data_IF_747011645137
#
_entry.id   IF_747011645137
#
_cell.length_a   1.000
_cell.length_b   1.000
_cell.length_c   1.000
_cell.angle_alpha   90.00
_cell.angle_beta   90.00
_cell.angle_gamma   90.00
#
_symmetry.space_group_name_H-M   'P 1'
#
loop_
_entity.id
_entity.type
_entity.pdbx_description
1 polymer ?
#
# COMPACT_ATOMS: atom_id res chain seq x y z
N UNK A 1 20.36 16.84 17.99
CA UNK A 1 20.17 18.26 17.94
C UNK A 1 18.52 18.49 18.60
N UNK A 2 17.74 17.43 17.84
CA UNK A 2 16.56 17.41 18.59
C UNK A 2 16.40 17.37 19.93
N UNK A 3 17.40 17.04 20.92
CA UNK A 3 17.55 17.20 22.82
C UNK A 3 18.17 18.16 22.91
N UNK A 4 18.35 18.84 22.35
CA UNK A 4 19.19 20.15 22.91
C UNK A 4 18.05 21.85 22.77
N UNK A 5 17.22 21.36 21.90
CA UNK A 5 16.17 22.47 22.37
C UNK A 5 14.76 22.41 23.02
N UNK A 6 14.74 20.83 23.91
CA UNK A 6 14.05 20.59 24.41
C UNK A 6 13.96 21.33 26.22
N UNK A 7 15.14 21.77 26.56
CA UNK A 7 15.86 22.34 27.69
C UNK A 7 15.89 23.97 27.53
N UNK A 8 16.04 24.33 26.46
CA UNK A 8 16.56 25.99 26.34
C UNK A 8 15.20 26.54 26.21
N UNK A 9 14.07 26.03 25.78
CA UNK A 9 12.59 26.21 25.30
C UNK A 9 12.07 27.28 26.06
N UNK A 10 12.39 27.65 27.71
CA UNK A 10 11.60 28.82 27.98
C UNK A 10 13.29 29.54 28.83
N UNK A 11 13.95 29.73 27.75
CA UNK A 11 15.06 30.84 27.58
C UNK A 11 15.15 31.45 26.68
N UNK A 12 15.03 30.56 25.33
CA UNK A 12 15.10 30.63 23.89
C UNK A 12 15.06 32.60 24.20
N UNK A 13 15.86 33.64 23.42
CA UNK A 13 15.38 35.01 23.19
C UNK A 13 14.59 34.86 21.53
N UNK A 14 13.59 36.29 21.95
CA UNK A 14 12.78 36.56 20.60
C UNK A 14 13.38 36.20 19.61
N UNK A 15 14.58 36.88 19.22
CA UNK A 15 15.11 36.54 18.01
C UNK A 15 16.05 34.84 17.71
N UNK A 16 15.93 34.70 18.66
CA UNK A 16 16.24 32.90 18.64
C UNK A 16 15.15 31.96 18.11
N UNK A 17 13.57 32.39 18.79
CA UNK A 17 12.48 31.53 18.24
C UNK A 17 12.01 31.92 16.87
N UNK A 18 12.79 33.30 16.90
CA UNK A 18 11.65 33.38 15.05
C UNK A 18 12.58 33.10 14.28
N UNK A 19 13.85 32.63 14.25
CA UNK A 19 14.93 32.22 13.47
C UNK A 19 14.81 30.68 13.58
N UNK A 20 14.26 29.97 14.49
CA UNK A 20 13.80 28.69 14.29
C UNK A 20 13.12 28.51 13.92
N UNK A 21 11.68 29.40 14.02
CA UNK A 21 10.44 29.71 13.21
C UNK A 21 10.16 29.35 11.85
N UNK A 22 11.39 30.19 11.40
CA UNK A 22 11.65 30.67 10.10
C UNK A 22 12.13 29.61 9.46
N UNK A 23 13.20 28.71 10.24
CA UNK A 23 14.10 27.65 9.50
C UNK A 23 12.83 26.60 9.56
N UNK A 24 11.98 26.02 10.43
CA UNK A 24 10.94 25.07 10.84
C UNK A 24 10.21 25.37 8.94
N UNK A 25 9.44 26.37 8.82
CA UNK A 25 8.85 27.17 8.12
C UNK A 25 9.78 26.89 6.61
N UNK A 26 11.08 26.95 6.43
CA UNK A 26 11.69 26.47 5.30
C UNK A 26 11.66 25.18 4.95
N UNK A 27 11.70 24.53 6.44
CA UNK A 27 11.37 22.81 6.61
C UNK A 27 10.14 22.39 6.05
N UNK A 28 9.42 22.84 6.61
CA UNK A 28 7.89 22.62 5.66
C UNK A 28 7.51 22.79 4.47
N UNK A 29 8.34 24.19 3.95
CA UNK A 29 8.18 24.38 2.69
C UNK A 29 8.79 23.06 1.83
N UNK A 30 10.40 23.09 2.40
CA UNK A 30 11.09 22.21 1.62
C UNK A 30 10.53 20.76 1.82
N UNK A 31 9.53 20.17 3.08
CA UNK A 31 9.06 18.70 2.76
C UNK A 31 7.74 19.03 1.81
N UNK A 32 7.16 20.34 1.47
CA UNK A 32 5.92 20.37 1.07
C UNK A 32 6.64 20.50 -0.58
N UNK A 33 7.57 20.94 -0.92
CA UNK A 33 8.74 20.70 -2.35
C UNK A 33 8.56 19.84 -2.51
N UNK A 34 9.26 18.80 -1.71
CA UNK A 34 9.34 17.46 -1.79
C UNK A 34 8.18 16.51 -2.53
N UNK A 35 7.02 16.85 -2.12
CA UNK A 35 5.66 16.29 -2.49
C UNK A 35 5.08 16.94 -4.11
N UNK A 36 5.72 18.32 -3.61
CA UNK A 36 4.90 19.40 -5.30
C UNK A 36 5.83 18.92 -6.30
N UNK A 37 7.01 18.56 -6.02
CA UNK A 37 8.15 17.89 -7.38
C UNK A 37 7.70 16.12 -7.75
N UNK A 38 7.04 15.59 -6.70
CA UNK A 38 6.81 14.31 -7.06
C UNK A 38 5.21 14.35 -8.45
N UNK A 39 5.60 14.30 -9.27
CA UNK A 39 4.39 13.67 -10.66
C UNK A 39 3.61 13.24 -10.08
N UNK A 40 3.35 11.89 -9.32
CA UNK A 40 2.11 11.31 -9.06
C UNK A 40 1.80 12.29 -7.87
N UNK A 41 2.14 12.76 -7.25
CA UNK A 41 1.28 13.56 -5.82
C UNK A 41 0.65 14.85 -6.59
N UNK A 42 1.30 15.38 -7.99
CA UNK A 42 0.34 16.23 -8.62
C UNK A 42 -0.31 15.46 -9.39
N UNK A 43 -0.52 14.59 -10.19
CA UNK A 43 -1.47 13.89 -10.84
C UNK A 43 -2.87 13.60 -9.50
N UNK A 44 -2.57 12.85 -8.30
CA UNK A 44 -3.91 12.80 -7.54
C UNK A 44 -4.55 13.71 -7.41
N UNK A 45 -3.80 14.92 -6.90
CA UNK A 45 -4.11 16.04 -6.51
C UNK A 45 -5.51 17.03 -7.74
N UNK A 46 -4.82 16.99 -9.05
CA UNK A 46 -5.27 17.14 -10.11
C UNK A 46 -6.81 16.40 -10.36
N UNK A 47 -6.83 15.11 -9.98
CA UNK A 47 -8.07 14.26 -10.09
C UNK A 47 -8.72 14.34 -8.95
N UNK A 48 -8.46 14.60 -7.53
CA UNK A 48 -9.18 15.08 -7.03
C UNK A 48 -10.11 16.30 -6.91
N UNK A 49 -9.42 17.42 -7.21
CA UNK A 49 -9.90 18.66 -7.72
C UNK A 49 -11.43 18.40 -8.65
N UNK A 50 -10.68 17.61 -9.23
CA UNK A 50 -11.27 17.28 -11.07
C UNK A 50 -13.05 16.88 -10.36
N UNK A 51 -12.27 15.86 -9.72
CA UNK A 51 -13.48 14.88 -9.37
C UNK A 51 -14.44 15.72 -8.52
N UNK A 52 -13.63 16.31 -7.11
CA UNK A 52 -14.73 17.70 -6.50
C UNK A 52 -15.51 18.63 -7.16
N UNK A 53 -14.83 19.18 -8.23
CA UNK A 53 -15.78 20.62 -8.92
C UNK A 53 -16.58 19.76 -10.14
N UNK A 54 -16.59 18.50 -10.87
CA UNK A 54 -17.66 17.74 -11.06
C UNK A 54 -18.52 17.52 -10.34
N UNK A 55 -18.47 17.07 -9.17
CA UNK A 55 -19.85 16.67 -7.92
C UNK A 55 -20.19 18.06 -7.28
N UNK A 56 -19.63 19.11 -7.52
CA UNK A 56 -20.22 20.43 -7.36
C UNK A 56 -20.66 21.41 -8.26
N UNK A 57 -20.75 20.38 -9.14
CA UNK A 57 -21.45 21.43 -10.55
C UNK A 57 -20.76 22.76 -11.39
N UNK A 58 -19.37 22.52 -10.98
CA UNK A 58 -18.72 23.77 -11.07
C UNK A 58 -18.71 23.93 -12.66
N UNK A 59 -18.22 25.38 -12.91
CA UNK A 59 -18.30 26.20 -14.57
C UNK A 59 -17.67 25.72 -15.47
N UNK A 60 -18.82 25.29 -16.99
CA UNK A 60 -17.60 24.80 -17.81
C UNK A 60 -16.11 25.10 -17.55
N UNK A 61 -16.25 26.54 -17.76
CA UNK A 61 -14.41 26.81 -17.77
C UNK A 61 -13.86 26.37 -16.56
N UNK A 62 -14.24 26.38 -15.51
CA UNK A 62 -13.40 25.59 -14.42
C UNK A 62 -13.02 24.71 -14.12
N UNK A 63 -14.03 23.43 -15.06
CA UNK A 63 -13.41 22.07 -15.29
C UNK A 63 -12.40 22.03 -16.53
N UNK A 64 -12.84 23.00 -17.33
CA UNK A 64 -11.73 22.89 -18.61
C UNK A 64 -10.30 23.19 -17.50
N UNK A 65 -10.19 23.92 -17.06
CA UNK A 65 -8.78 24.32 -16.69
C UNK A 65 -8.31 22.87 -15.70
N UNK A 66 -9.21 22.27 -14.78
CA UNK A 66 -8.86 21.27 -13.95
C UNK A 66 -8.51 20.14 -14.83
N UNK A 67 -9.06 19.77 -16.37
CA UNK A 67 -9.04 18.89 -17.20
C UNK A 67 -7.43 19.05 -17.87
N UNK A 68 -7.12 20.51 -17.94
CA UNK A 68 -5.99 20.84 -18.69
C UNK A 68 -5.05 20.39 -17.40
N UNK A 69 -4.89 20.60 -16.21
CA UNK A 69 -4.22 20.77 -14.96
C UNK A 69 -3.95 19.33 -15.00
N UNK A 70 -5.08 18.23 -15.06
CA UNK A 70 -4.61 16.83 -14.98
C UNK A 70 -3.83 16.36 -16.15
N UNK A 71 -4.27 17.13 -17.16
CA UNK A 71 -3.59 16.29 -18.51
C UNK A 71 -2.07 16.67 -18.36
N UNK A 72 -1.29 18.23 -17.81
CA UNK A 72 0.19 18.22 -17.86
C UNK A 72 0.26 17.33 -16.71
N UNK A 73 -0.36 17.23 -15.24
CA UNK A 73 0.12 16.43 -14.22
C UNK A 73 0.04 15.26 -14.65
N UNK A 74 -0.53 13.95 -15.44
CA UNK A 74 -0.66 12.84 -16.11
C UNK A 74 0.67 12.87 -16.77
N UNK A 75 1.34 13.48 -17.58
CA UNK A 75 2.52 13.66 -19.09
C UNK A 75 3.59 13.81 -18.11
N UNK A 76 3.84 14.30 -17.20
CA UNK A 76 4.62 14.45 -16.32
C UNK A 76 4.97 13.11 -15.25
N UNK A 77 3.84 12.42 -14.44
CA UNK A 77 4.17 11.52 -14.21
C UNK A 77 4.23 10.46 -15.38
N UNK A 78 4.04 10.28 -16.31
CA UNK A 78 4.26 9.41 -17.12
C UNK A 78 5.65 9.44 -17.72
N UNK A 79 6.34 10.73 -18.12
CA UNK A 79 7.67 11.07 -18.27
C UNK A 79 8.57 10.52 -17.16
N UNK A 80 8.11 10.93 -15.91
CA UNK A 80 9.10 10.48 -14.66
C UNK A 80 9.16 8.80 -14.76
N UNK A 81 7.56 8.41 -14.83
CA UNK A 81 7.54 6.60 -15.00
C UNK A 81 8.82 5.83 -16.12
N UNK A 82 8.62 6.69 -17.12
CA UNK A 82 9.59 6.45 -18.52
C UNK A 82 11.05 6.54 -18.41
N UNK A 83 11.29 7.81 -17.04
CA UNK A 83 12.73 7.36 -16.88
C UNK A 83 12.91 6.55 -16.00
N UNK A 84 12.24 5.89 -14.78
CA UNK A 84 12.82 5.03 -14.41
C UNK A 84 12.44 3.56 -15.04
N UNK A 85 11.97 3.31 -15.90
CA UNK A 85 11.98 1.98 -17.00
C UNK A 85 13.49 2.18 -17.16
N UNK A 86 14.33 0.57 -17.47
CA UNK A 86 15.33 0.53 -17.91
C UNK A 86 15.32 1.05 -19.41
N UNK A 87 16.04 1.86 -19.90
CA UNK A 87 16.44 1.99 -21.42
C UNK A 87 17.33 0.72 -21.59
N UNK A 88 17.31 -0.35 -22.42
CA UNK A 88 18.04 -0.91 -22.80
C UNK A 88 19.07 -0.66 -23.82
N UNK A 89 20.46 0.24 -24.00
CA UNK A 89 21.10 0.86 -24.80
C UNK A 89 21.63 -0.38 -25.92
N UNK A 90 21.54 -1.18 -26.14
CA UNK A 90 22.07 -2.41 -26.92
C UNK A 90 21.12 -2.98 -27.92
N UNK A 91 20.03 -2.84 -28.04
CA UNK A 91 18.87 -3.54 -28.67
C UNK A 91 18.47 -2.49 -29.90
N UNK A 92 19.93 -2.48 -30.90
CA UNK A 92 19.68 -1.82 -32.34
C UNK A 92 19.13 -3.10 -33.46
N UNK A 93 18.52 -3.91 -33.37
CA UNK A 93 17.83 -4.88 -34.22
C UNK A 93 16.19 -5.03 -33.94
N UNK A 94 15.40 -4.01 -33.91
CA UNK A 94 13.96 -4.31 -34.00
C UNK A 94 13.28 -3.04 -34.52
N UNK A 95 12.96 -3.06 -35.95
CA UNK A 95 11.91 -1.99 -36.37
C UNK A 95 10.66 -2.43 -36.15
N UNK A 96 9.39 -1.51 -35.41
CA UNK A 96 8.39 -2.28 -34.66
C UNK A 96 8.46 -3.13 -33.60
N UNK A 97 9.17 -2.79 -32.52
CA UNK A 97 8.85 -2.99 -30.80
C UNK A 97 7.92 -2.02 -30.79
N UNK A 98 6.21 -2.26 -31.11
CA UNK A 98 5.34 -1.22 -30.37
C UNK A 98 5.12 -1.85 -28.84
N UNK A 99 6.36 -1.48 -27.88
CA UNK A 99 6.01 -1.60 -26.16
C UNK A 99 4.55 -0.75 -25.56
N UNK A 100 4.12 -0.62 -24.96
CA UNK A 100 3.12 -0.09 -24.97
C UNK A 100 2.48 1.01 -24.93
N UNK A 101 2.29 1.28 -26.23
CA UNK A 101 1.43 2.42 -26.94
C UNK A 101 0.23 2.40 -26.73
N UNK A 102 -0.31 1.48 -26.46
CA UNK A 102 -2.01 1.28 -26.49
C UNK A 102 -2.67 1.99 -25.41
N UNK A 103 -1.65 2.05 -24.25
CA UNK A 103 -2.24 2.77 -22.97
C UNK A 103 -2.07 3.57 -23.23
N UNK A 104 -0.84 4.75 -23.57
CA UNK A 104 -1.34 6.30 -23.65
C UNK A 104 -2.54 6.57 -24.64
N UNK A 105 -2.43 6.18 -25.81
CA UNK A 105 -4.00 6.37 -26.64
C UNK A 105 -5.11 6.07 -25.82
N UNK A 106 -5.09 5.27 -25.16
CA UNK A 106 -6.48 4.40 -24.50
C UNK A 106 -6.97 6.03 -23.46
N UNK A 107 -5.44 6.45 -22.88
CA UNK A 107 -5.72 7.00 -21.78
C UNK A 107 -6.48 8.76 -22.17
N UNK A 108 -5.89 8.74 -23.51
CA UNK A 108 -5.96 9.86 -24.52
C UNK A 108 -7.48 9.76 -25.21
N UNK A 109 -8.00 8.68 -25.54
CA UNK A 109 -9.54 8.49 -25.54
C UNK A 109 -10.33 8.80 -24.51
N UNK A 110 -9.67 8.27 -23.45
CA UNK A 110 -10.40 8.48 -21.72
C UNK A 110 -11.05 10.21 -22.12
N UNK A 111 -9.38 10.88 -21.96
CA UNK A 111 -9.54 12.32 -21.23
C UNK A 111 -10.73 12.95 -22.47
N UNK A 112 -10.61 12.84 -24.07
CA UNK A 112 -11.37 13.39 -25.11
C UNK A 112 -12.66 13.38 -24.87
N UNK A 113 -13.27 11.60 -24.68
CA UNK A 113 -14.78 11.17 -24.10
C UNK A 113 -14.98 11.92 -22.23
N UNK A 114 -14.23 12.41 -21.72
CA UNK A 114 -14.61 13.08 -20.26
C UNK A 114 -14.51 14.23 -20.85
N UNK A 115 -14.49 15.06 -22.04
CA UNK A 115 -14.61 16.38 -22.06
C UNK A 115 -16.00 16.60 -23.17
N UNK A 116 -16.71 15.91 -23.79
CA UNK A 116 -17.41 15.00 -24.32
C UNK A 116 -18.81 15.13 -23.32
N UNK A 117 -18.38 14.45 -22.36
CA UNK A 117 -19.56 14.22 -21.63
C UNK A 117 -19.47 15.68 -20.71
N UNK A 118 -18.67 16.37 -20.32
CA UNK A 118 -19.05 17.79 -19.46
C UNK A 118 -19.53 18.40 -20.21
N UNK A 119 -18.74 18.78 -21.68
CA UNK A 119 -19.60 19.59 -22.65
C UNK A 119 -21.39 18.96 -22.55
N UNK A 120 -21.71 17.93 -22.78
CA UNK A 120 -23.16 17.37 -22.58
C UNK A 120 -23.87 17.56 -21.20
N UNK A 121 -22.49 17.92 -20.28
CA UNK A 121 -23.21 18.08 -18.76
C UNK A 121 -23.49 16.83 -17.59
N UNK A 122 -23.30 15.54 -18.72
CA UNK A 122 -23.13 14.38 -18.56
C UNK A 122 -22.28 14.00 -17.23
N UNK A 123 -22.40 14.30 -16.13
CA UNK A 123 -21.38 14.38 -15.06
C UNK A 123 -21.34 12.90 -14.17
N UNK A 124 -22.44 12.18 -14.33
CA UNK A 124 -22.29 11.06 -13.68
C UNK A 124 -21.48 9.81 -14.40
N UNK A 125 -22.26 9.90 -16.05
CA UNK A 125 -20.94 9.32 -16.62
C UNK A 125 -19.37 9.71 -16.66
N UNK A 126 -19.23 10.75 -16.35
CA UNK A 126 -18.30 11.66 -16.28
C UNK A 126 -17.36 11.07 -15.21
N UNK A 127 -17.78 10.75 -13.78
CA UNK A 127 -16.99 9.96 -12.65
C UNK A 127 -17.55 8.52 -12.72
N UNK A 128 -18.24 7.89 -14.10
CA UNK A 128 -17.75 6.50 -14.11
C UNK A 128 -16.26 6.06 -14.96
N UNK A 129 -16.20 7.54 -15.88
CA UNK A 129 -15.31 7.53 -16.91
C UNK A 129 -13.27 7.72 -16.03
N UNK A 130 -14.13 8.48 -15.50
CA UNK A 130 -12.69 8.40 -14.04
C UNK A 130 -12.31 7.33 -13.08
N UNK A 131 -13.38 6.60 -12.87
CA UNK A 131 -13.10 5.20 -11.84
C UNK A 131 -12.43 4.19 -12.91
N UNK A 132 -12.89 4.45 -14.16
CA UNK A 132 -12.07 3.43 -15.10
C UNK A 132 -10.66 3.85 -15.83
N UNK A 133 -10.61 5.24 -15.59
CA UNK A 133 -8.67 5.77 -15.52
C UNK A 133 -8.06 5.42 -14.39
N UNK A 134 -8.83 5.55 -13.25
CA UNK A 134 -7.81 4.80 -12.30
C UNK A 134 -7.45 3.53 -12.23
N UNK A 135 -8.17 2.61 -12.64
CA UNK A 135 -8.43 0.98 -12.94
C UNK A 135 -7.35 0.77 -13.89
N UNK A 136 -7.92 1.55 -14.92
CA UNK A 136 -6.50 1.17 -15.82
C UNK A 136 -4.67 2.26 -15.42
N UNK A 137 -5.16 2.95 -14.59
CA UNK A 137 -3.48 3.38 -14.39
C UNK A 137 -2.73 2.62 -12.99
N UNK A 138 -4.35 1.78 -12.39
CA UNK A 138 -3.35 0.52 -11.15
C UNK A 138 -3.08 -0.46 -11.86
N UNK A 139 -3.62 -0.83 -12.72
CA UNK A 139 -3.31 -2.31 -13.76
C UNK A 139 -1.63 -1.99 -14.15
N UNK A 140 -1.61 -0.72 -14.90
CA UNK A 140 -0.75 -0.23 -15.62
C UNK A 140 0.80 0.06 -14.04
N UNK A 141 0.34 0.11 -13.42
CA UNK A 141 1.27 -0.07 -12.01
C UNK A 141 1.81 -1.21 -11.97
N UNK A 142 0.68 -2.43 -11.92
CA UNK A 142 1.19 -3.99 -11.99
C UNK A 142 1.96 -4.64 -13.12
N UNK A 143 1.60 -4.09 -13.88
CA UNK A 143 2.31 -4.35 -14.97
C UNK A 143 3.88 -3.60 -15.59
N UNK A 144 3.98 -2.67 -14.96
CA UNK A 144 5.26 -2.18 -14.86
C UNK A 144 6.15 -2.62 -13.74
N UNK A 145 5.51 -2.74 -12.50
CA UNK A 145 6.42 -3.84 -11.75
C UNK A 145 7.08 -5.08 -11.81
N UNK A 146 6.25 -5.57 -12.66
CA UNK A 146 6.63 -6.85 -13.84
C UNK A 146 7.06 -6.54 -15.20
N UNK A 147 7.71 -5.72 -15.34
CA UNK A 147 8.34 -5.37 -16.33
C UNK A 147 9.47 -5.34 -17.05
N UNK A 148 10.67 -6.23 -16.60
CA UNK A 148 11.76 -7.21 -16.98
C UNK A 148 12.44 -8.39 -16.55
N UNK A 149 12.59 -9.49 -17.05
CA UNK A 149 12.67 -10.79 -16.42
C UNK A 149 11.64 -11.67 -16.70
N UNK A 150 10.70 -12.25 -17.73
CA UNK A 150 10.54 -13.65 -17.57
C UNK A 150 9.91 -14.70 -16.21
N UNK A 151 8.70 -13.81 -16.37
CA UNK A 151 8.05 -14.23 -14.78
C UNK A 151 8.43 -15.09 -14.19
N UNK A 152 9.52 -15.69 -13.08
CA UNK A 152 9.94 -16.73 -12.60
C UNK A 152 8.55 -17.14 -12.34
N UNK A 153 7.85 -18.78 -12.90
CA UNK A 153 6.42 -19.29 -12.60
C UNK A 153 6.28 -19.37 -10.98
N UNK A 154 7.55 -19.50 -9.94
CA UNK A 154 7.20 -19.51 -8.46
C UNK A 154 6.40 -17.94 -8.37
N UNK A 155 6.75 -16.51 -8.58
CA UNK A 155 6.39 -15.53 -8.74
C UNK A 155 4.42 -15.22 -8.62
N UNK A 156 4.00 -15.74 -10.20
CA UNK A 156 2.60 -16.33 -9.90
C UNK A 156 1.82 -17.01 -9.16
N UNK A 157 2.38 -18.20 -8.90
CA UNK A 157 1.82 -19.27 -7.74
C UNK A 157 2.25 -18.32 -6.56
N UNK A 158 2.64 -17.62 -6.10
CA UNK A 158 2.82 -16.46 -5.07
C UNK A 158 1.57 -15.85 -4.75
N UNK A 159 1.00 -15.15 -5.44
CA UNK A 159 -0.46 -14.27 -6.25
C UNK A 159 -1.52 -15.02 -5.45
N UNK A 160 -1.24 -16.00 -6.76
CA UNK A 160 -2.62 -16.80 -6.82
C UNK A 160 -2.65 -17.34 -5.52
N UNK A 161 -1.74 -17.88 -4.20
CA UNK A 161 -2.05 -18.34 -2.96
C UNK A 161 -2.33 -17.09 -2.30
N UNK A 162 -1.81 -15.83 -2.58
CA UNK A 162 -2.48 -14.59 -1.68
C UNK A 162 -3.38 -14.39 -2.41
N UNK A 163 -3.96 -14.53 -3.27
CA UNK A 163 -5.68 -14.60 -3.77
C UNK A 163 -6.34 -15.45 -2.86
N UNK A 164 -5.94 -17.15 -2.70
CA UNK A 164 -6.35 -18.15 -2.15
C UNK A 164 -6.85 -17.61 -0.81
N UNK A 165 -5.85 -16.73 -0.13
CA UNK A 165 -6.11 -16.37 0.90
C UNK A 165 -6.71 -15.65 1.71
N UNK A 166 -7.39 -14.53 0.39
CA UNK A 166 -8.11 -13.55 0.58
C UNK A 166 -9.30 -14.37 0.74
N UNK A 167 -9.77 -14.80 -0.65
CA UNK A 167 -11.07 -14.95 -0.49
C UNK A 167 -11.39 -16.81 0.86
N UNK A 168 -9.82 -16.88 1.33
CA UNK A 168 -10.16 -17.74 2.48
C UNK A 168 -10.94 -17.10 3.64
N UNK A 169 -10.40 -15.84 4.01
CA UNK A 169 -10.86 -15.07 4.69
C UNK A 169 -12.27 -14.60 4.67
N UNK A 170 -12.70 -13.59 3.73
CA UNK A 170 -13.94 -13.50 3.34
C UNK A 170 -14.79 -14.88 3.47
N UNK A 171 -14.06 -15.86 3.50
CA UNK A 171 -15.27 -17.11 3.26
C UNK A 171 -15.49 -17.38 5.16
N UNK A 172 -14.66 -17.01 5.95
CA UNK A 172 -14.66 -16.99 7.18
C UNK A 172 -15.88 -16.16 7.82
N UNK A 173 -15.49 -14.61 7.42
CA UNK A 173 -16.38 -13.62 7.67
C UNK A 173 -17.54 -13.91 7.13
N UNK A 174 -17.92 -14.53 6.49
CA UNK A 174 -19.65 -15.08 5.99
C UNK A 174 -20.08 -16.45 6.74
N UNK A 175 -18.89 -16.77 7.42
CA UNK A 175 -19.36 -18.14 8.19
C UNK A 175 -19.40 -17.83 9.71
N UNK A 176 -18.79 -16.67 9.97
CA UNK A 176 -18.86 -15.80 11.17
C UNK A 176 -20.15 -15.07 11.34
N UNK A 177 -20.91 -14.45 10.15
CA UNK A 177 -22.04 -13.45 10.25
C UNK A 177 -23.08 -14.86 10.18
N UNK A 178 -22.95 -15.46 9.62
CA UNK A 178 -23.85 -16.77 9.24
C UNK A 178 -24.20 -17.22 10.81
N UNK A 179 -22.96 -17.58 11.36
CA UNK A 179 -22.61 -18.14 13.03
C UNK A 179 -23.88 -16.96 13.70
N UNK A 180 -23.79 -15.96 13.78
CA UNK A 180 -24.31 -14.93 14.47
C UNK A 180 -25.88 -14.70 14.30
N UNK A 181 -25.76 -14.30 12.96
CA UNK A 181 -27.47 -13.96 12.32
C UNK A 181 -28.41 -15.07 12.77
N UNK A 182 -28.25 -16.35 12.49
CA UNK A 182 -27.97 -17.81 12.02
C UNK A 182 -29.49 -18.16 11.02
N UNK A 183 -29.18 -17.35 10.25
CA UNK A 183 -29.25 -17.27 8.70
C UNK A 183 -28.41 -17.44 7.76
N UNK A 184 -28.54 -18.53 6.59
CA UNK A 184 -27.48 -18.51 5.69
C UNK A 184 -27.36 -17.27 4.98
N UNK A 185 -26.44 -16.83 4.68
CA UNK A 185 -26.28 -15.44 4.23
C UNK A 185 -26.33 -16.01 2.36
N UNK A 186 -27.17 -15.18 1.65
CA UNK A 186 -27.34 -15.68 0.06
C UNK A 186 -25.67 -15.16 -0.33
N UNK A 187 -25.13 -15.68 -1.08
CA UNK A 187 -23.98 -15.78 -2.02
C UNK A 187 -24.46 -15.16 -3.11
N UNK A 188 -23.67 -14.06 -3.44
CA UNK A 188 -23.85 -13.14 -5.17
C UNK A 188 -23.93 -14.47 -5.84
N UNK A 189 -23.59 -15.74 -5.85
CA UNK A 189 -23.16 -16.41 -6.96
C UNK A 189 -24.45 -17.75 -6.78
N UNK A 190 -25.02 -17.67 -5.37
CA UNK A 190 -26.04 -18.50 -5.03
C UNK A 190 -25.32 -20.05 -4.36
N UNK A 191 -23.97 -20.00 -4.45
CA UNK A 191 -23.29 -21.34 -3.97
C UNK A 191 -23.37 -21.23 -2.76
N UNK A 192 -22.98 -22.36 -1.58
CA UNK A 192 -23.18 -22.59 -0.60
C UNK A 192 -21.68 -22.08 0.38
N UNK A 193 -21.55 -21.99 1.31
CA UNK A 193 -20.31 -21.80 2.36
C UNK A 193 -19.14 -23.13 1.84
N UNK A 194 -19.91 -23.97 1.81
CA UNK A 194 -19.02 -25.86 1.75
C UNK A 194 -19.06 -25.31 0.13
N UNK A 195 -19.48 -25.62 -0.61
CA UNK A 195 -18.84 -25.34 -1.73
C UNK A 195 -18.12 -24.28 -2.78
N UNK A 196 -17.62 -22.97 -1.48
CA UNK A 196 -17.27 -22.10 -1.69
C UNK A 196 -15.76 -22.56 -0.88
N UNK A 197 -15.94 -23.02 -0.18
CA UNK A 197 -14.56 -23.99 0.58
C UNK A 197 -14.05 -25.16 -0.02
N UNK A 198 -14.69 -25.70 -0.50
CA UNK A 198 -14.47 -27.15 -1.76
C UNK A 198 -13.68 -26.29 -2.69
N UNK A 199 -14.03 -24.92 -3.58
CA UNK A 199 -13.83 -24.38 -4.65
C UNK A 199 -11.76 -23.82 -4.08
N UNK A 200 -11.59 -23.50 -3.00
CA UNK A 200 -10.48 -23.18 -2.63
C UNK A 200 -9.79 -23.94 -2.37
N UNK A 201 -10.04 -25.14 -1.75
CA UNK A 201 -9.10 -26.25 -1.53
C UNK A 201 -9.07 -27.10 -2.72
N UNK A 202 -9.69 -26.71 -3.86
CA UNK A 202 -9.44 -27.43 -5.06
C UNK A 202 -8.38 -26.54 -5.79
N UNK A 203 -8.32 -25.01 -5.80
CA UNK A 203 -7.17 -24.23 -6.20
C UNK A 203 -6.35 -24.75 -5.53
N UNK A 204 -6.13 -24.47 -4.07
CA UNK A 204 -4.59 -25.00 -3.39
C UNK A 204 -4.00 -25.83 -3.85
N UNK A 205 -4.68 -27.22 -3.64
CA UNK A 205 -4.51 -28.26 -4.27
C UNK A 205 -3.85 -28.48 -5.79
N UNK A 206 -4.31 -27.93 -6.84
CA UNK A 206 -3.95 -27.55 -7.73
C UNK A 206 -2.39 -26.66 -7.55
N UNK A 207 -2.07 -25.59 -6.95
CA UNK A 207 -1.24 -24.58 -7.05
C UNK A 207 -0.34 -25.60 -6.46
N UNK A 208 -0.47 -26.71 -5.37
CA UNK A 208 0.46 -27.59 -4.66
C UNK A 208 1.07 -28.60 -5.29
N UNK A 209 0.49 -28.77 -6.51
CA UNK A 209 0.73 -30.11 -7.81
C UNK A 209 1.68 -29.31 -8.80
N UNK A 210 1.48 -27.90 -9.23
CA UNK A 210 1.72 -27.72 -10.13
C UNK A 210 3.06 -27.55 -10.04
N UNK A 211 3.72 -27.47 -9.57
CA UNK A 211 5.37 -27.56 -9.10
C UNK A 211 6.26 -26.63 -9.66
N UNK A 212 5.17 -25.39 -9.39
CA UNK A 212 5.63 -23.83 -9.62
C UNK A 212 6.29 -22.94 -8.20
N UNK A 213 5.95 -23.54 -7.30
CA UNK A 213 6.16 -23.19 -6.57
C UNK A 213 7.32 -22.87 -6.01
N UNK A 214 8.18 -21.79 -5.60
CA UNK A 214 9.44 -21.10 -5.44
C UNK A 214 10.35 -22.25 -4.35
N UNK A 215 11.55 -22.29 -4.94
CA UNK A 215 12.28 -22.75 -3.57
C UNK A 215 12.35 -24.72 -3.76
N UNK A 216 12.38 -24.98 -4.71
CA UNK A 216 11.70 -26.40 -4.99
C UNK A 216 13.67 -26.96 -5.00
N UNK A 217 13.62 -27.68 -3.79
CA UNK A 217 15.04 -28.55 -3.58
C UNK A 217 15.79 -27.53 -2.68
N UNK A 218 15.10 -26.48 -1.65
CA UNK A 218 15.63 -25.99 -0.34
C UNK A 218 14.62 -26.55 0.55
N UNK A 219 15.65 -26.87 1.76
CA UNK A 219 14.69 -26.82 3.19
C UNK A 219 13.26 -25.77 3.28
N UNK A 220 13.67 -24.56 3.09
CA UNK A 220 12.57 -23.58 3.18
C UNK A 220 11.27 -23.78 1.88
N UNK A 221 11.65 -24.05 0.86
CA UNK A 221 10.28 -24.75 0.29
C UNK A 221 9.98 -25.95 0.40
N UNK A 222 10.78 -26.88 0.97
CA UNK A 222 10.18 -27.99 1.18
C UNK A 222 9.43 -27.63 2.86
N UNK A 223 9.21 -26.58 4.03
CA UNK A 223 8.49 -26.49 4.65
C UNK A 223 7.03 -25.78 4.12
N UNK A 224 7.66 -24.75 3.29
CA UNK A 224 6.25 -23.99 2.27
C UNK A 224 5.70 -25.39 2.36
N UNK A 225 5.64 -25.99 1.22
CA UNK A 225 5.07 -26.84 0.46
C UNK A 225 4.02 -27.92 1.64
N UNK A 226 5.14 -28.19 2.89
CA UNK A 226 4.59 -28.99 3.86
C UNK A 226 3.15 -28.16 4.60
N UNK A 227 3.75 -26.72 4.90
CA UNK A 227 2.70 -26.34 5.27
C UNK A 227 1.26 -26.00 4.37
N UNK A 228 1.39 -26.19 3.22
CA UNK A 228 0.54 -25.76 2.11
C UNK A 228 -0.44 -27.08 1.78
N UNK A 229 0.28 -28.05 2.31
CA UNK A 229 -0.29 -29.78 2.17
C UNK A 229 -1.40 -29.80 3.55
N UNK A 230 -0.37 -29.58 4.47
CA UNK A 230 -1.12 -29.18 6.05
C UNK A 230 -2.67 -28.24 6.10
N UNK A 231 -2.39 -26.83 5.14
CA UNK A 231 -3.77 -26.04 4.92
C UNK A 231 -4.62 -26.58 3.93
N UNK A 232 -4.50 -27.23 2.94
CA UNK A 232 -5.41 -28.38 2.15
C UNK A 232 -5.96 -29.43 3.39
N UNK A 233 -5.79 -30.28 4.52
CA UNK A 233 -6.49 -31.01 4.76
C UNK A 233 -6.86 -29.91 5.76
N UNK A 234 -7.10 -28.99 6.65
CA UNK A 234 -7.62 -28.08 7.29
C UNK A 234 -8.55 -27.48 6.40
N UNK A 235 -8.80 -26.97 4.77
CA UNK A 235 -9.63 -26.82 4.61
C UNK A 235 -10.25 -28.16 4.53
N UNK A 236 -10.20 -29.23 3.81
CA UNK A 236 -11.08 -30.18 4.00
C UNK A 236 -12.12 -29.91 5.10
N UNK A 237 -11.57 -30.18 5.97
CA UNK A 237 -11.90 -30.68 7.12
C UNK A 237 -12.68 -29.49 7.53
N UNK A 238 -12.72 -28.26 7.47
CA UNK A 238 -13.58 -27.33 7.81
C UNK A 238 -14.64 -27.73 6.51
N UNK A 239 -14.40 -27.95 5.18
CA UNK A 239 -15.62 -28.19 4.42
C UNK A 239 -16.61 -29.47 4.67
N UNK A 240 -15.64 -30.39 5.49
CA UNK A 240 -17.05 -31.36 6.11
C UNK A 240 -17.50 -30.82 7.19
N UNK A 241 -17.08 -29.84 7.70
CA UNK A 241 -17.94 -29.05 9.26
C UNK A 241 -18.74 -28.15 8.39
N UNK A 242 -18.84 -27.34 7.57
CA UNK A 242 -19.48 -26.97 6.57
C UNK A 242 -21.03 -27.42 6.29
N UNK A 243 -20.70 -28.52 5.94
CA UNK A 243 -21.59 -29.90 5.24
C UNK A 243 -22.10 -30.35 6.44
N UNK A 244 -21.81 -30.71 7.53
CA UNK A 244 -22.75 -30.96 8.96
C UNK A 244 -23.15 -30.25 9.83
N UNK A 245 -22.97 -28.59 9.03
CA UNK A 245 -23.38 -27.76 9.48
C UNK A 245 -23.09 -27.15 10.94
N UNK A 246 -21.84 -27.76 11.36
CA UNK A 246 -21.14 -27.24 12.24
C UNK A 246 -20.33 -26.13 11.97
N UNK A 247 -20.67 -24.71 12.01
CA UNK A 247 -19.98 -23.23 11.77
C UNK A 247 -18.59 -23.11 12.79
N UNK A 248 -18.96 -23.26 14.08
CA UNK A 248 -18.24 -23.28 15.14
C UNK A 248 -16.91 -23.72 14.92
N UNK A 249 -17.24 -25.40 14.21
CA UNK A 249 -15.70 -26.43 14.06
C UNK A 249 -15.61 -25.91 12.40
N UNK A 250 -16.46 -25.23 11.81
CA UNK A 250 -15.36 -25.10 10.37
C UNK A 250 -14.80 -23.84 10.32
N UNK A 251 -15.11 -22.86 11.22
CA UNK A 251 -14.45 -21.64 11.68
C UNK A 251 -12.67 -21.98 12.19
N UNK A 252 -13.18 -22.65 13.29
CA UNK A 252 -11.57 -23.28 13.46
C UNK A 252 -10.75 -23.79 12.55
N UNK A 253 -11.09 -24.40 11.51
CA UNK A 253 -10.80 -25.87 11.00
C UNK A 253 -10.08 -24.30 9.66
N UNK A 254 -10.77 -23.50 9.33
CA UNK A 254 -10.76 -22.30 8.71
C UNK A 254 -9.43 -21.25 9.03
N UNK A 255 -9.32 -21.08 10.32
CA UNK A 255 -8.53 -20.62 11.01
C UNK A 255 -6.73 -21.17 10.81
N UNK A 256 -6.95 -22.85 11.24
CA UNK A 256 -5.98 -23.54 11.02
C UNK A 256 -5.52 -23.48 9.89
N UNK A 257 -6.29 -23.33 8.55
CA UNK A 257 -5.85 -23.55 7.28
C UNK A 257 -5.28 -22.08 6.67
N UNK A 258 -5.60 -20.86 7.48
CA UNK A 258 -5.11 -19.49 7.08
C UNK A 258 -3.59 -19.60 7.36
N UNK A 259 -3.65 -19.97 8.75
CA UNK A 259 -2.13 -19.75 9.53
C UNK A 259 -1.66 -20.34 9.13
N UNK A 260 -1.33 -21.98 8.95
CA UNK A 260 -0.41 -22.84 7.74
C UNK A 260 -0.07 -22.34 6.16
N UNK A 261 -1.29 -21.62 5.59
CA UNK A 261 -1.29 -21.25 4.44
C UNK A 261 -0.19 -19.16 4.80
N UNK A 262 -0.38 -18.67 5.69
CA UNK A 262 0.58 -17.80 6.39
C UNK A 262 1.65 -18.44 6.22
N UNK A 263 2.37 -19.31 6.76
CA UNK A 263 3.67 -19.80 7.09
C UNK A 263 4.00 -20.34 6.03
N UNK A 264 3.49 -21.00 4.67
CA UNK A 264 3.78 -21.23 3.55
C UNK A 264 4.43 -20.04 2.53
N UNK A 265 3.33 -19.40 2.78
CA UNK A 265 3.83 -17.81 2.03
C UNK A 265 4.95 -17.45 2.99
N UNK A 266 5.40 -17.30 3.99
CA UNK A 266 6.88 -16.62 4.81
C UNK A 266 8.01 -17.60 3.89
N UNK A 267 7.78 -18.90 4.41
CA UNK A 267 8.61 -19.77 4.12
C UNK A 267 9.02 -20.01 2.67
N UNK A 268 8.14 -20.11 1.30
CA UNK A 268 8.75 -19.47 0.09
C UNK A 268 9.30 -18.06 -0.21
N UNK A 269 8.69 -17.00 0.52
CA UNK A 269 9.50 -15.51 0.90
C UNK A 269 10.88 -16.09 1.07
N UNK A 270 11.02 -16.85 2.53
CA UNK A 270 12.49 -16.85 2.64
C UNK A 270 13.50 -17.75 1.55
N UNK A 271 13.17 -18.90 1.20
CA UNK A 271 13.17 -19.58 -0.10
C UNK A 271 13.54 -18.77 -1.52
N UNK A 272 12.89 -17.78 -1.85
CA UNK A 272 13.29 -16.93 -2.48
C UNK A 272 13.80 -15.73 -2.34
N UNK A 273 14.27 -15.52 -1.00
CA UNK A 273 15.35 -14.44 -0.68
C UNK A 273 16.33 -15.30 -0.33
N UNK A 274 16.85 -16.46 -0.20
CA UNK A 274 18.02 -17.40 -0.15
C UNK A 274 18.32 -17.65 -1.87
N UNK A 275 17.07 -18.42 -2.31
CA UNK A 275 17.63 -18.23 -3.97
C UNK A 275 18.26 -16.94 -4.49
N UNK A 276 17.96 -15.98 -4.18
CA UNK A 276 18.57 -14.35 -4.77
C UNK A 276 19.48 -14.14 -4.43
N UNK A 277 20.02 -15.09 -3.05
CA UNK A 277 21.21 -14.93 -2.34
C UNK A 277 22.36 -15.47 -2.90
N UNK A 278 21.87 -16.70 -3.43
CA UNK A 278 23.00 -17.55 -3.93
C UNK A 278 23.05 -17.51 -5.42
N UNK A 279 22.11 -16.81 -6.50
CA UNK A 279 21.99 -16.52 -7.69
C UNK A 279 23.39 -15.14 -8.18
N UNK A 280 23.52 -14.68 -6.87
CA UNK A 280 24.81 -13.26 -7.03
C UNK A 280 23.95 -11.90 -7.55
N UNK A 281 22.80 -12.22 -8.22
CA UNK A 281 21.81 -11.14 -8.39
C UNK A 281 22.02 -10.08 -7.48
N UNK A 282 22.12 -9.39 -6.27
CA UNK A 282 22.15 -8.69 -5.19
C UNK A 282 23.16 -7.79 -5.54
N UNK A 283 24.11 -8.10 -6.43
CA UNK A 283 25.27 -7.00 -6.52
C UNK A 283 25.15 -5.97 -7.52
N UNK A 284 24.59 -4.70 -7.03
CA UNK A 284 24.94 -3.61 -7.46
C UNK A 284 23.92 -2.57 -6.43
N UNK A 285 24.55 -2.33 -5.14
CA UNK A 285 23.30 -1.75 -4.49
C UNK A 285 24.36 -1.89 -2.96
N UNK A 286 25.37 -1.16 -2.58
CA UNK A 286 25.81 -1.05 -1.33
C UNK A 286 26.07 -2.49 -0.41
N UNK A 287 27.36 -3.20 0.27
CA UNK A 287 27.95 -4.08 0.96
C UNK A 287 26.77 -3.65 2.13
N UNK A 288 25.79 -4.66 2.56
CA UNK A 288 25.58 -4.87 4.01
C UNK A 288 27.41 -5.70 4.57
N UNK A 289 27.94 -5.23 5.38
CA UNK A 289 29.16 -5.72 6.11
C UNK A 289 28.78 -6.29 6.94
N UNK A 290 28.93 -7.93 6.93
CA UNK A 290 28.90 -8.74 8.03
C UNK A 290 29.71 -8.74 9.10
N UNK A 291 29.08 -8.65 10.14
CA UNK A 291 29.50 -8.18 11.06
C UNK A 291 30.26 -9.06 11.81
N UNK A 292 31.09 -9.06 12.24
CA UNK A 292 32.10 -9.99 13.23
C UNK A 292 31.54 -10.80 14.33
N UNK A 293 31.52 -12.52 13.68
CA UNK A 293 31.08 -13.11 15.16
C UNK A 293 31.66 -13.06 16.65
N UNK A 294 32.74 -11.94 16.73
CA UNK A 294 33.39 -11.81 18.15
C UNK A 294 33.86 -10.02 18.61
N UNK A 295 33.53 -9.32 18.37
CA UNK A 295 33.11 -7.91 18.66
C UNK A 295 32.43 -7.98 20.08
N UNK A 296 33.16 -8.06 21.24
CA UNK A 296 33.44 -7.32 22.61
C UNK A 296 32.58 -6.33 22.93
N UNK A 297 31.88 -6.89 23.91
CA UNK A 297 31.23 -5.97 24.65
C UNK A 297 31.96 -5.17 25.89
N UNK A 298 31.73 -3.63 25.56
CA UNK A 298 33.04 -3.21 26.83
C UNK A 298 32.92 -3.82 27.95
N UNK A 299 33.49 -4.21 29.04
CA UNK A 299 33.72 -4.71 30.15
C UNK A 299 33.02 -4.21 31.30
N UNK A 300 31.98 -2.84 31.32
CA UNK A 300 31.06 -2.08 31.87
C UNK A 300 29.83 -1.95 31.75
N UNK A 301 29.47 -2.69 30.32
CA UNK A 301 27.86 -3.29 30.62
C UNK A 301 26.92 -1.99 30.55
N UNK A 302 26.92 -1.14 29.49
CA UNK A 302 25.92 -0.46 28.97
C UNK A 302 25.54 0.00 27.67
N UNK A 303 24.51 -0.38 27.61
CA UNK A 303 23.98 -0.77 26.49
C UNK A 303 23.40 0.67 25.71
N UNK A 304 23.88 1.43 24.73
CA UNK A 304 23.55 2.71 24.19
C UNK A 304 22.37 2.47 23.29
N UNK A 305 21.26 2.08 24.23
CA UNK A 305 20.15 3.05 22.90
C UNK A 305 19.90 3.99 22.99
N UNK A 306 20.45 4.27 21.36
CA UNK A 306 20.49 5.33 20.76
C UNK A 306 20.10 5.31 19.11
N UNK A 307 19.52 4.11 19.03
CA UNK A 307 18.72 3.63 17.62
C UNK A 307 17.66 4.67 17.18
N UNK A 308 18.18 5.68 16.63
CA UNK A 308 17.34 6.56 15.95
C UNK A 308 16.64 5.58 14.76
N UNK A 309 15.26 5.77 15.27
CA UNK A 309 14.50 4.68 14.11
C UNK A 309 14.13 5.44 12.74
N UNK A 310 14.37 5.38 11.70
CA UNK A 310 13.75 5.72 10.86
C UNK A 310 11.98 6.35 10.99
N UNK A 311 11.25 7.10 10.64
CA UNK A 311 9.76 7.52 10.25
C UNK A 311 9.13 6.51 9.41
N UNK A 312 10.06 5.70 9.11
CA UNK A 312 8.80 4.26 8.33
C UNK A 312 7.60 3.57 8.85
N UNK A 313 8.19 3.59 10.09
CA UNK A 313 6.96 3.13 10.92
C UNK A 313 5.40 3.26 11.48
N UNK A 314 5.40 4.44 11.99
CA UNK A 314 4.63 5.39 12.72
C UNK A 314 3.38 5.68 11.86
N UNK A 315 3.12 4.95 10.65
CA UNK A 315 1.99 5.12 9.86
C UNK A 315 1.18 3.91 10.07
N UNK A 316 1.31 2.89 10.88
CA UNK A 316 0.52 1.62 10.92
C UNK A 316 -0.93 2.43 12.11
N UNK A 317 -1.40 3.05 10.98
CA UNK A 317 -2.55 2.48 11.33
C UNK A 317 -3.88 3.56 12.92
N UNK A 318 -3.36 2.73 13.91
CA UNK A 318 -4.29 3.22 15.50
C UNK A 318 -3.74 4.44 16.02
N UNK A 319 -2.60 4.74 16.22
CA UNK A 319 -2.15 5.56 16.81
C UNK A 319 -2.02 7.13 16.13
N UNK A 320 -1.80 7.45 15.01
CA UNK A 320 -2.34 8.78 14.63
C UNK A 320 -3.77 9.62 14.98
N UNK A 321 -5.00 8.81 15.14
CA UNK A 321 -5.63 9.02 15.28
C UNK A 321 -5.90 9.61 16.98
N UNK A 322 -5.29 9.40 17.68
CA UNK A 322 -5.31 8.71 19.01
C UNK A 322 -4.52 10.28 19.57
N UNK A 323 -2.89 10.47 18.73
CA UNK A 323 -2.09 11.37 19.11
C UNK A 323 -3.00 12.25 18.64
N UNK A 324 -3.43 12.64 17.26
CA UNK A 324 -3.92 13.95 16.90
C UNK A 324 -4.82 14.49 18.07
N UNK A 325 -5.82 13.37 18.85
CA UNK A 325 -6.64 13.53 19.31
C UNK A 325 -6.26 14.63 20.87
N UNK A 326 -4.99 13.82 21.39
CA UNK A 326 -3.84 14.35 22.58
C UNK A 326 -3.40 15.16 22.24
N UNK A 327 -2.98 15.91 20.86
CA UNK A 327 -2.36 17.55 20.35
C UNK A 327 -4.27 18.38 20.32
N UNK A 328 -4.84 18.05 19.79
CA UNK A 328 -5.79 19.11 19.84
C UNK A 328 -6.16 19.54 21.42
N UNK A 329 -6.26 18.37 22.43
CA UNK A 329 -7.27 18.46 24.02
C UNK A 329 -5.78 19.18 24.54
N UNK A 330 -4.45 19.15 24.10
CA UNK A 330 -3.42 20.36 24.25
C UNK A 330 -3.60 21.18 23.81
N UNK A 331 -3.86 21.53 22.85
CA UNK A 331 -4.21 22.87 21.94
C UNK A 331 -5.55 23.85 22.54
N UNK A 332 -6.43 22.75 22.56
CA UNK A 332 -7.72 23.26 23.91
C UNK A 332 -7.11 23.75 25.32
N UNK A 333 -6.78 23.17 25.65
CA UNK A 333 -6.27 23.76 27.24
C UNK A 333 -5.58 24.70 27.55
N UNK A 334 -4.35 24.59 26.57
CA UNK A 334 -3.88 26.14 26.31
C UNK A 334 -4.09 27.15 25.66
N UNK A 335 -5.00 27.10 24.84
CA UNK A 335 -5.94 28.07 24.02
C UNK A 335 -7.06 28.78 25.36
N UNK A 336 -7.63 28.26 26.77
CA UNK A 336 -8.11 28.63 27.20
C UNK A 336 -7.21 28.90 28.33
N UNK A 337 -5.76 28.86 28.92
CA UNK A 337 -5.28 29.94 29.64
C UNK A 337 -4.78 31.21 29.60
N UNK A 338 -5.36 32.28 30.30
CA UNK A 338 -6.12 33.63 30.09
C UNK A 338 -4.06 34.25 30.45
N UNK A 339 -3.48 33.59 31.67
CA UNK A 339 -2.11 34.36 31.95
C UNK A 339 -1.46 33.90 30.73
N UNK A 340 -1.67 33.18 29.47
CA UNK A 340 -1.00 33.41 28.10
C UNK A 340 -0.88 34.73 27.53
N UNK A 341 0.91 34.68 26.89
CA UNK A 341 0.71 36.12 26.08
C UNK A 341 -0.48 36.01 25.12
N UNK A 342 -1.10 37.22 24.58
CA UNK A 342 -2.00 37.37 23.51
C UNK A 342 -1.59 36.63 22.04
N UNK A 343 -0.08 37.41 21.60
CA UNK A 343 0.17 36.39 20.29
C UNK A 343 -0.04 35.01 20.72
N UNK A 344 0.38 34.43 21.28
CA UNK A 344 0.18 32.92 21.52
C UNK A 344 -0.92 32.01 21.64
N UNK A 345 -2.00 33.23 22.43
CA UNK A 345 -3.34 32.22 22.65
C UNK A 345 -4.14 32.37 21.07
N UNK A 346 -3.71 33.71 20.34
CA UNK A 346 -3.89 33.97 18.96
C UNK A 346 -3.69 33.16 18.18
N UNK A 347 -2.36 32.62 18.10
CA UNK A 347 -1.72 31.50 17.29
C UNK A 347 -2.79 30.20 17.51
N UNK A 348 -3.01 29.50 18.69
CA UNK A 348 -3.72 28.49 19.01
C UNK A 348 -5.25 28.46 18.50
N UNK A 349 -5.77 29.64 18.68
CA UNK A 349 -7.22 29.51 18.23
C UNK A 349 -6.97 29.52 16.45
N UNK A 350 -6.04 30.00 16.14
CA UNK A 350 -6.00 29.76 14.00
C UNK A 350 -5.93 28.29 13.78
N UNK A 351 -4.95 27.35 15.09
CA UNK A 351 -4.90 26.23 15.15
C UNK A 351 -5.62 25.49 15.05
N UNK A 352 -6.66 25.72 15.87
CA UNK A 352 -7.86 24.91 16.40
C UNK A 352 -9.09 25.29 15.04
N UNK A 353 -9.14 26.22 14.23
CA UNK A 353 -10.16 26.54 13.27
C UNK A 353 -9.34 25.83 12.34
N UNK A 354 -8.09 25.47 11.77
CA UNK A 354 -7.66 24.73 10.72
C UNK A 354 -7.70 23.16 10.83
N UNK A 355 -7.97 22.74 12.19
CA UNK A 355 -8.38 20.60 12.09
C UNK A 355 -9.90 21.03 12.48
#
# INVERSE_FOLDING_TARGET
>A
MIKRLDTEAKTLAPAARDEIAKELWDISLLLEDGKLNDAKARLDRAQERLAEAIRKGASPEEIQQLMDEMRDALNDYMREEAKKAPQDPNDETSPQNQGPSITQDQIQQMLDKLQQLMEEGKTAEAAELMQQLQDLLNNMKVQQGDGQGQGSPGQQSMQDLGDTLRDQQGLSDDAFRDLQDGTETPSPDGKSLSDRQQELRDRLDNLGKDGKLPGQGSEKGQSGQQALNDAGRAMQDAERALREGDLPGALDKQADAMDKMRQGLRDFGDAMAEERRQRGEGQQGDPVETRDPNGTRDPLGRENSARIGSDKNLLQGEDVYRRAQELLDEIRKRSGDQARPEGERNYLKRLLDLF
#
